data_IF_402882930483
#
_entry.id   IF_402882930483
#
_cell.length_a   1.000
_cell.length_b   1.000
_cell.length_c   1.000
_cell.angle_alpha   90.00
_cell.angle_beta   90.00
_cell.angle_gamma   90.00
#
_symmetry.space_group_name_H-M   'P 1'
#
loop_
_entity.id
_entity.type
_entity.pdbx_description
1 polymer ?
#
# COMPACT_ATOMS: atom_id res chain seq x y z
N UNK A 1 33.86 -17.21 -13.67
CA UNK A 1 33.24 -16.13 -13.42
C UNK A 1 32.39 -15.74 -13.25
N UNK A 2 31.08 -16.40 -12.91
CA UNK A 2 29.54 -15.19 -13.16
C UNK A 2 29.24 -14.67 -12.29
N UNK A 3 29.62 -13.56 -12.64
CA UNK A 3 28.99 -12.37 -10.98
C UNK A 3 28.33 -11.20 -12.02
N UNK A 4 26.86 -11.17 -12.04
CA UNK A 4 25.74 -10.34 -12.33
C UNK A 4 24.54 -10.14 -12.35
N UNK A 5 24.16 -11.44 -12.87
CA UNK A 5 22.59 -12.01 -13.60
C UNK A 5 21.46 -11.62 -12.53
N UNK A 6 21.78 -12.19 -11.24
CA UNK A 6 20.84 -11.96 -10.22
C UNK A 6 19.77 -10.73 -9.50
N UNK A 7 20.56 -9.74 -9.58
CA UNK A 7 20.05 -8.81 -8.56
C UNK A 7 18.84 -8.25 -8.98
N UNK A 8 18.07 -7.94 -10.12
CA UNK A 8 17.20 -7.20 -10.46
C UNK A 8 15.82 -7.46 -10.04
N UNK A 9 15.71 -8.47 -10.14
CA UNK A 9 14.25 -8.93 -10.12
C UNK A 9 14.15 -8.90 -8.41
N UNK A 10 15.14 -8.95 -7.64
CA UNK A 10 14.72 -9.23 -6.29
C UNK A 10 15.17 -7.85 -5.16
N UNK A 11 15.80 -7.22 -6.35
CA UNK A 11 16.16 -5.74 -5.50
C UNK A 11 14.70 -4.75 -6.16
N UNK A 12 14.13 -5.46 -6.93
CA UNK A 12 12.59 -4.55 -7.44
C UNK A 12 11.66 -4.85 -6.47
N UNK A 13 11.66 -6.37 -5.91
CA UNK A 13 10.59 -6.93 -5.06
C UNK A 13 10.80 -6.24 -4.01
N UNK A 14 12.42 -6.37 -2.94
CA UNK A 14 12.32 -5.57 -2.04
C UNK A 14 11.85 -4.22 -1.72
N UNK A 15 12.33 -3.57 -2.66
CA UNK A 15 11.90 -2.01 -3.05
C UNK A 15 10.42 -2.02 -3.44
N UNK A 16 9.61 -2.70 -3.75
CA UNK A 16 8.43 -2.42 -3.84
C UNK A 16 7.90 -2.68 -1.99
N UNK A 17 8.39 -4.20 -1.80
CA UNK A 17 7.95 -4.33 0.10
C UNK A 17 8.48 -3.22 0.57
N UNK A 18 9.70 -2.57 0.38
CA UNK A 18 9.79 -1.52 1.78
C UNK A 18 8.79 -0.05 1.44
N UNK A 19 8.59 -0.31 -0.01
CA UNK A 19 7.91 0.95 -0.46
C UNK A 19 6.38 1.07 0.44
N UNK A 20 5.82 -0.34 0.83
CA UNK A 20 4.49 -0.50 0.88
C UNK A 20 4.69 -0.73 2.05
N UNK A 21 4.90 -0.89 2.84
CA UNK A 21 5.62 -1.07 4.28
C UNK A 21 5.93 0.64 4.94
N UNK A 22 6.56 0.91 4.30
CA UNK A 22 6.65 2.77 4.70
C UNK A 22 5.74 3.66 4.75
N UNK A 23 4.99 3.04 3.50
CA UNK A 23 3.81 3.72 3.29
C UNK A 23 2.25 3.46 4.33
N UNK A 24 2.12 2.02 4.62
CA UNK A 24 1.77 1.77 5.43
C UNK A 24 1.98 1.99 7.02
N UNK A 25 3.44 1.94 7.51
CA UNK A 25 4.16 2.68 9.07
C UNK A 25 3.55 3.83 9.21
N UNK A 26 4.26 4.25 8.09
CA UNK A 26 3.93 6.12 7.89
C UNK A 26 2.42 6.61 7.99
N UNK A 27 1.41 5.88 7.49
CA UNK A 27 -0.31 6.38 7.78
C UNK A 27 -0.10 5.68 9.12
N UNK A 28 0.00 4.45 9.72
CA UNK A 28 -0.36 4.28 11.16
C UNK A 28 -0.15 5.04 12.57
N UNK A 29 1.26 5.88 11.66
CA UNK A 29 1.62 6.79 12.85
C UNK A 29 1.00 8.32 12.91
N UNK A 30 0.46 8.65 11.68
CA UNK A 30 -0.13 9.81 11.49
C UNK A 30 -1.72 9.45 11.60
N UNK A 31 -1.95 9.35 12.31
CA UNK A 31 -3.32 9.18 12.89
C UNK A 31 -4.25 7.91 12.23
N UNK A 32 -3.43 7.20 12.09
CA UNK A 32 -4.18 6.01 11.23
C UNK A 32 -4.28 6.09 9.64
N UNK A 33 -4.21 7.10 9.44
CA UNK A 33 -4.17 7.29 7.74
C UNK A 33 -5.64 7.86 7.75
N UNK A 34 -6.41 8.12 8.54
CA UNK A 34 -7.98 8.68 8.49
C UNK A 34 -8.31 9.79 7.94
N UNK A 35 -7.27 10.94 7.77
CA UNK A 35 -7.57 11.96 7.55
C UNK A 35 -7.30 12.47 6.08
N UNK A 36 -7.76 13.01 5.05
CA UNK A 36 -7.59 13.41 3.47
C UNK A 36 -6.65 13.41 2.99
N UNK A 37 -5.53 14.46 4.03
CA UNK A 37 -4.17 14.44 3.23
C UNK A 37 -3.31 13.23 4.06
N UNK A 38 -3.64 12.54 4.67
CA UNK A 38 -2.48 11.16 4.76
C UNK A 38 -2.90 10.08 3.83
N UNK A 39 -3.95 10.12 2.81
CA UNK A 39 -3.88 9.21 2.22
C UNK A 39 -4.13 9.50 0.86
N UNK A 40 -4.08 10.77 0.60
CA UNK A 40 -3.42 11.50 -0.63
C UNK A 40 -2.13 11.31 -0.38
N UNK A 41 -1.33 11.47 0.08
CA UNK A 41 0.31 11.76 -0.01
C UNK A 41 0.50 10.98 0.30
N UNK A 42 0.13 9.66 1.08
CA UNK A 42 0.41 8.00 1.03
C UNK A 42 0.19 7.53 -0.20
N UNK A 43 -0.99 7.94 -1.01
CA UNK A 43 -1.39 7.55 -2.05
C UNK A 43 -0.50 8.25 -3.26
N UNK A 44 -0.05 8.79 -3.13
CA UNK A 44 0.76 9.86 -4.07
C UNK A 44 2.50 8.61 -4.41
N UNK A 45 2.90 8.44 -2.89
CA UNK A 45 4.16 8.62 -2.61
C UNK A 45 4.13 7.01 -3.15
N UNK A 46 3.17 6.27 -3.15
CA UNK A 46 3.11 4.79 -3.56
C UNK A 46 2.78 4.60 -4.96
N UNK A 47 1.47 5.32 -5.75
CA UNK A 47 1.37 5.37 -6.62
C UNK A 47 3.01 5.76 -7.78
N UNK A 48 3.60 6.70 -7.29
CA UNK A 48 4.39 7.19 -7.68
C UNK A 48 6.04 5.87 -7.52
N UNK A 49 5.94 5.48 -6.52
CA UNK A 49 7.16 4.34 -6.13
C UNK A 49 6.59 2.89 -7.44
N UNK A 50 5.11 2.63 -7.38
CA UNK A 50 4.87 1.55 -8.13
C UNK A 50 4.81 1.92 -9.67
N UNK A 51 4.73 3.03 -10.38
CA UNK A 51 5.06 3.71 -11.31
C UNK A 51 6.85 3.50 -12.18
N UNK A 52 7.62 4.20 -11.13
CA UNK A 52 9.01 3.90 -11.15
C UNK A 52 9.59 2.55 -11.36
N UNK A 53 8.86 1.59 -10.46
CA UNK A 53 9.62 0.49 -10.39
C UNK A 53 9.15 -0.56 -11.35
N UNK A 54 7.80 -0.12 -11.80
CA UNK A 54 7.34 -0.75 -13.19
C UNK A 54 7.80 -0.21 -14.31
N UNK A 55 8.17 0.94 -14.70
CA UNK A 55 9.33 1.57 -15.29
C UNK A 55 10.79 1.39 -15.69
N UNK A 56 11.22 0.52 -14.50
CA UNK A 56 12.63 0.20 -14.28
C UNK A 56 12.27 -1.39 -14.76
N UNK A 57 11.47 -2.34 -14.54
CA UNK A 57 11.20 -2.93 -14.56
C UNK A 57 9.79 -3.44 -14.77
N UNK A 58 9.83 -4.24 -15.70
CA UNK A 58 8.18 -4.77 -15.76
C UNK A 58 8.14 -6.36 -15.16
N UNK A 59 7.31 -6.79 -14.60
CA UNK A 59 7.34 -8.10 -14.44
C UNK A 59 7.12 -9.14 -15.02
N UNK A 60 8.23 -9.84 -15.43
CA UNK A 60 8.10 -11.17 -16.49
C UNK A 60 7.13 -12.26 -16.05
N UNK A 61 6.97 -12.76 -15.12
CA UNK A 61 5.77 -13.75 -14.30
C UNK A 61 4.22 -13.29 -14.93
N UNK A 62 4.12 -14.47 -15.08
CA UNK A 62 2.76 -14.06 -15.26
C UNK A 62 1.78 -14.30 -14.19
N UNK A 63 0.71 -12.83 -14.16
CA UNK A 63 0.02 -12.45 -12.79
C UNK A 63 -1.19 -13.46 -13.41
N UNK A 64 -1.62 -13.95 -11.92
CA UNK A 64 -3.00 -14.86 -11.64
C UNK A 64 -4.00 -13.86 -12.62
N UNK A 65 -4.90 -14.59 -13.01
CA UNK A 65 -6.51 -13.83 -13.43
C UNK A 65 -6.72 -13.46 -11.87
N UNK A 66 -6.87 -13.90 -10.83
CA UNK A 66 -7.44 -13.29 -9.46
C UNK A 66 -6.52 -11.96 -8.89
N UNK A 67 -4.99 -11.62 -9.19
CA UNK A 67 -4.40 -10.92 -9.19
C UNK A 67 -4.42 -9.50 -10.02
N UNK A 68 -5.17 -9.93 -11.06
CA UNK A 68 -5.68 -8.98 -12.44
C UNK A 68 -7.03 -9.11 -11.93
N UNK A 69 -7.60 -9.49 -11.50
CA UNK A 69 -9.09 -9.05 -11.14
C UNK A 69 -9.26 -8.25 -10.07
N UNK A 70 -8.57 -8.73 -8.97
CA UNK A 70 -8.28 -8.22 -7.65
C UNK A 70 -7.91 -6.80 -7.92
N UNK A 71 -6.80 -6.15 -9.40
CA UNK A 71 -6.13 -4.73 -9.36
C UNK A 71 -7.04 -3.83 -10.04
N UNK A 72 -7.69 -4.98 -11.14
CA UNK A 72 -9.11 -4.34 -11.83
C UNK A 72 -9.74 -3.78 -11.75
N UNK A 73 -10.43 -4.79 -10.70
CA UNK A 73 -12.06 -4.29 -9.55
C UNK A 73 -11.94 -2.86 -8.66
N UNK A 74 -10.59 -3.35 -7.76
CA UNK A 74 -10.16 -1.95 -7.14
C UNK A 74 -10.36 -0.57 -7.87
N UNK A 75 -9.23 -0.90 -9.12
CA UNK A 75 -9.01 0.47 -9.90
C UNK A 75 -10.56 1.05 -10.58
N UNK A 76 -11.17 0.12 -10.95
CA UNK A 76 -13.00 0.04 -11.31
C UNK A 76 -13.67 0.42 -10.22
N UNK A 77 -13.97 0.28 -9.01
CA UNK A 77 -14.14 0.56 -7.82
C UNK A 77 -13.53 2.42 -7.99
N UNK A 78 -12.85 2.46 -7.59
CA UNK A 78 -11.92 4.27 -7.47
C UNK A 78 -12.54 4.88 -8.58
N UNK A 79 -12.29 4.60 -10.08
CA UNK A 79 -13.04 4.98 -10.86
C UNK A 79 -14.43 5.66 -11.10
N UNK A 80 -15.15 4.68 -10.40
CA UNK A 80 -16.77 4.35 -10.32
C UNK A 80 -16.88 5.58 -9.01
N UNK A 81 -15.79 5.47 -8.07
CA UNK A 81 -16.17 6.53 -6.98
C UNK A 81 -15.74 7.44 -7.17
N UNK A 82 -14.74 8.26 -8.14
CA UNK A 82 -14.63 9.53 -8.99
C UNK A 82 -15.41 10.22 -9.68
N UNK A 83 -16.30 9.48 -10.45
CA UNK A 83 -17.39 9.12 -11.67
C UNK A 83 -18.62 9.57 -10.79
N UNK A 84 -18.59 9.26 -9.32
CA UNK A 84 -20.00 9.58 -8.54
C UNK A 84 -19.98 10.78 -8.08
N UNK A 85 -18.94 11.54 -7.88
CA UNK A 85 -19.16 12.95 -7.83
C UNK A 85 -19.99 13.63 -8.56
N UNK A 86 -20.09 13.03 -9.91
CA UNK A 86 -20.48 14.64 -10.46
C UNK A 86 -21.87 14.31 -10.64
N UNK A 87 -22.32 13.55 -9.74
CA UNK A 87 -24.20 13.36 -9.33
C UNK A 87 -24.27 13.38 -7.75
N UNK A 88 -23.55 12.81 -6.91
CA UNK A 88 -23.41 12.97 -5.55
C UNK A 88 -24.01 14.68 -5.18
N UNK A 89 -24.79 14.67 -4.05
CA UNK A 89 -24.81 15.24 -3.07
C UNK A 89 -23.52 15.90 -2.24
N UNK A 90 -22.67 15.17 -1.96
CA UNK A 90 -21.63 15.54 -1.60
C UNK A 90 -20.09 14.93 -2.29
N UNK A 91 -19.85 15.85 -3.24
CA UNK A 91 -18.90 15.36 -4.59
C UNK A 91 -17.42 15.47 -3.87
N UNK A 92 -17.02 16.23 -2.80
CA UNK A 92 -15.58 16.19 -1.97
C UNK A 92 -15.69 14.73 -1.29
N UNK A 93 -16.82 14.19 -0.56
CA UNK A 93 -16.72 13.26 0.01
C UNK A 93 -16.21 12.09 -0.83
N UNK A 94 -16.77 11.84 -2.29
CA UNK A 94 -16.32 10.88 -2.93
C UNK A 94 -15.14 10.93 -3.82
N UNK A 95 -14.57 11.96 -4.03
CA UNK A 95 -13.04 12.40 -4.31
C UNK A 95 -12.43 11.74 -3.55
N UNK A 96 -12.55 12.35 -2.48
CA UNK A 96 -11.80 11.87 -1.10
C UNK A 96 -11.73 10.17 -1.13
N UNK A 97 -12.86 9.84 -1.02
CA UNK A 97 -13.19 8.04 -1.45
C UNK A 97 -12.39 7.49 -2.42
N UNK A 98 -12.86 8.05 -3.32
CA UNK A 98 -11.31 7.52 -5.10
C UNK A 98 -10.40 7.83 -4.57
N UNK A 99 -9.32 8.73 -4.01
CA UNK A 99 -8.22 8.88 -3.81
C UNK A 99 -7.76 7.63 -2.79
N UNK A 100 -8.69 7.09 -1.79
CA UNK A 100 -8.75 6.25 -0.86
C UNK A 100 -8.55 5.29 -1.52
N UNK A 101 -8.86 4.55 -2.63
CA UNK A 101 -9.09 3.29 -3.46
C UNK A 101 -7.59 3.80 -4.54
N UNK A 102 -7.36 4.74 -4.60
CA UNK A 102 -6.22 4.89 -5.71
C UNK A 102 -4.95 3.97 -4.67
N UNK A 103 -4.99 4.99 -3.51
CA UNK A 103 -3.87 4.42 -2.16
C UNK A 103 -3.62 3.04 -2.59
N UNK A 104 -5.40 1.58 -2.05
CA UNK A 104 -5.45 0.63 -1.94
C UNK A 104 -5.04 -0.08 -3.22
N UNK A 105 -5.50 0.64 -4.50
CA UNK A 105 -4.80 0.15 -5.91
C UNK A 105 -3.13 -0.43 -6.03
N UNK A 106 -2.40 1.30 -5.73
CA UNK A 106 -0.73 1.17 -5.21
C UNK A 106 -0.50 0.08 -4.58
N UNK A 107 -1.08 0.42 -3.40
CA UNK A 107 -0.45 -0.62 -1.76
C UNK A 107 -0.62 -2.41 -2.75
N UNK A 108 -1.54 -2.67 -3.28
CA UNK A 108 -1.74 -3.94 -3.85
C UNK A 108 -0.69 -4.10 -5.14
N UNK A 109 -0.84 -3.38 -5.86
CA UNK A 109 0.08 -3.34 -7.03
C UNK A 109 1.51 -3.58 -6.25
N UNK A 110 2.14 -2.31 -5.45
CA UNK A 110 3.35 -2.87 -4.49
C UNK A 110 3.42 -4.04 -4.12
N UNK A 111 2.87 -5.33 -3.11
CA UNK A 111 2.39 -6.38 -2.94
C UNK A 111 2.47 -7.44 -3.70
N UNK A 112 1.59 -6.95 -4.77
CA UNK A 112 2.30 -8.29 -6.03
C UNK A 112 3.46 -7.58 -6.35
N UNK A 113 4.26 -6.82 -7.09
CA UNK A 113 5.60 -6.32 -7.35
C UNK A 113 6.39 -7.61 -5.86
N UNK A 114 6.36 -7.32 -4.70
CA UNK A 114 6.90 -7.56 -3.94
C UNK A 114 7.12 -9.04 -3.82
N UNK A 115 5.54 -9.64 -3.95
CA UNK A 115 5.42 -11.08 -3.68
C UNK A 115 6.06 -11.84 -4.96
N UNK A 116 6.41 -11.51 -6.24
CA UNK A 116 7.34 -11.92 -7.03
C UNK A 116 6.82 -12.94 -8.07
N UNK A 117 7.62 -14.25 -7.57
CA UNK A 117 7.57 -15.60 -8.14
C UNK A 117 7.33 -16.00 -6.87
N UNK A 118 5.82 -17.10 -7.03
CA UNK A 118 5.57 -17.29 -5.41
C UNK A 118 6.09 -17.89 -4.39
N UNK A 119 7.67 -18.25 -3.67
CA UNK A 119 8.43 -18.71 -2.71
C UNK A 119 8.47 -16.88 -1.78
N UNK A 120 8.17 -15.68 -2.79
CA UNK A 120 8.67 -14.37 -2.08
C UNK A 120 7.37 -14.07 -1.44
N UNK A 121 6.31 -14.75 -1.84
CA UNK A 121 4.39 -14.04 -1.13
C UNK A 121 4.44 -14.64 0.19
N UNK A 122 5.00 -16.26 0.57
CA UNK A 122 4.75 -16.28 1.75
C UNK A 122 5.72 -15.22 3.02
N UNK A 123 6.60 -15.23 2.46
CA UNK A 123 8.24 -13.96 3.29
C UNK A 123 7.18 -12.74 3.46
N UNK A 124 6.84 -12.22 2.23
CA UNK A 124 6.10 -10.87 2.11
C UNK A 124 4.46 -10.97 3.29
N UNK A 125 3.95 -12.38 3.17
CA UNK A 125 2.87 -12.45 4.44
C UNK A 125 3.42 -12.73 5.31
N UNK A 126 4.51 -13.08 6.02
CA UNK A 126 5.46 -12.96 6.96
C UNK A 126 5.50 -11.70 7.62
N UNK A 127 6.25 -10.91 6.46
CA UNK A 127 6.54 -9.57 6.99
C UNK A 127 5.83 -8.73 7.28
N UNK A 128 4.26 -8.95 6.43
CA UNK A 128 3.21 -8.03 6.08
C UNK A 128 2.54 -7.92 7.96
N UNK A 129 2.71 -9.32 8.23
CA UNK A 129 1.91 -9.98 9.77
C UNK A 129 3.41 -9.23 10.50
N UNK A 130 4.25 -9.45 10.77
CA UNK A 130 4.91 -8.40 11.53
C UNK A 130 4.97 -7.13 11.91
N UNK A 131 4.67 -6.44 10.84
CA UNK A 131 4.74 -4.83 10.76
C UNK A 131 3.43 -4.50 11.29
N UNK A 132 2.32 -5.64 11.09
CA UNK A 132 0.90 -5.62 11.57
C UNK A 132 1.16 -5.65 13.13
N UNK A 133 1.61 -6.70 13.72
CA UNK A 133 2.11 -6.97 15.08
C UNK A 133 3.15 -5.60 15.61
N UNK A 134 4.49 -5.19 15.17
CA UNK A 134 4.56 -4.01 15.60
C UNK A 134 3.67 -2.92 15.79
N UNK A 135 3.19 -2.67 14.56
CA UNK A 135 2.08 -1.36 14.73
C UNK A 135 0.89 -1.66 15.97
N UNK A 136 0.43 -2.47 16.51
CA UNK A 136 -0.45 -3.19 17.01
C UNK A 136 0.76 -2.74 18.37
N UNK A 137 1.37 -3.62 19.10
CA UNK A 137 2.43 -3.67 19.93
C UNK A 137 2.76 -2.09 20.31
N UNK A 138 3.00 -1.48 19.11
CA UNK A 138 3.39 0.24 19.41
C UNK A 138 2.50 1.20 20.21
N UNK A 139 0.93 0.55 19.29
CA UNK A 139 0.08 1.44 19.42
C UNK A 139 -0.83 1.37 20.74
N UNK A 140 -0.24 -0.10 21.35
CA UNK A 140 -1.00 -0.50 22.60
C UNK A 140 0.41 0.15 23.70
N UNK A 141 1.67 0.16 24.13
CA UNK A 141 2.33 0.75 24.20
C UNK A 141 2.10 2.55 24.34
N UNK A 142 1.50 3.09 23.30
CA UNK A 142 1.57 4.47 23.56
C UNK A 142 0.24 4.59 23.71
N UNK A 143 -0.91 3.99 24.06
CA UNK A 143 -1.83 4.10 24.59
C UNK A 143 -2.12 3.99 26.08
N UNK A 144 -1.58 2.80 26.50
CA UNK A 144 -1.29 2.90 28.11
C UNK A 144 -0.80 4.47 28.71
N UNK A 145 -0.34 5.33 28.00
CA UNK A 145 0.56 6.59 28.30
C UNK A 145 -0.27 7.52 28.55
N UNK A 146 -1.52 7.93 27.59
CA UNK A 146 -2.10 8.95 27.51
C UNK A 146 -3.37 9.08 28.46
N UNK A 147 -3.81 8.23 29.32
CA UNK A 147 -5.35 7.78 29.82
C UNK A 147 -4.96 8.34 31.01
N UNK A 148 -3.48 8.28 31.86
CA UNK A 148 -3.29 8.48 33.24
C UNK A 148 -2.56 9.49 33.60
N UNK A 149 -2.65 10.53 32.65
CA UNK A 149 -1.85 12.31 32.71
C UNK A 149 -3.47 12.98 33.42
N UNK A 150 -4.67 12.97 32.59
CA UNK A 150 -5.78 13.26 32.87
C UNK A 150 -6.71 13.35 33.71
N UNK A 151 -6.27 13.10 35.04
CA UNK A 151 -7.15 13.47 36.18
C UNK A 151 -6.67 14.23 37.40
N UNK A 152 -6.75 15.53 36.89
CA UNK A 152 -7.69 16.48 38.13
C UNK A 152 -8.67 16.14 39.47
#
# INVERSE_FOLDING_TARGET
MQLGAGRGPAAVSAAAGAAALGVVGGLAFDAGGYFPTAYLEGGAVALAALGVLLAIQLPRYALSAHALAGIGLLALLAAWTGLSAAWSPAPDTALADMQRDLLYVALFGLGLLAAGSGRHAVLVGRVVLAVIVVIVCAGLVHGDTGDRLSYP
#
